data_IF_945838964760
#
_entry.id   IF_945838964760
#
_cell.length_a   1.000
_cell.length_b   1.000
_cell.length_c   1.000
_cell.angle_alpha   90.00
_cell.angle_beta   90.00
_cell.angle_gamma   90.00
#
_symmetry.space_group_name_H-M   'P 1'
#
loop_
_entity.id
_entity.type
_entity.pdbx_description
1 polymer ?
#
# COMPACT_ATOMS: atom_id res chain seq x y z
N UNK A 1 80.39 -23.00 46.11
CA UNK A 1 80.38 -23.36 44.42
C UNK A 1 79.17 -22.98 44.07
N UNK A 2 79.23 -22.41 42.69
CA UNK A 2 77.77 -22.11 42.34
C UNK A 2 76.86 -23.34 41.23
N UNK A 3 76.48 -23.58 42.50
CA UNK A 3 75.69 -24.90 41.35
C UNK A 3 74.79 -24.03 40.52
N UNK A 4 74.94 -24.57 38.89
CA UNK A 4 74.37 -23.83 37.49
C UNK A 4 72.60 -24.16 37.58
N UNK A 5 71.90 -22.91 38.00
CA UNK A 5 70.21 -23.26 37.68
C UNK A 5 70.31 -23.72 36.39
N UNK A 6 69.03 -24.96 36.22
CA UNK A 6 68.81 -25.31 35.35
C UNK A 6 68.36 -24.98 34.26
N UNK A 7 68.99 -25.14 32.57
CA UNK A 7 68.41 -24.55 32.03
C UNK A 7 66.54 -24.35 31.64
N UNK A 8 65.97 -23.10 31.23
CA UNK A 8 64.33 -23.44 30.89
C UNK A 8 64.27 -24.20 30.08
N UNK A 9 63.08 -24.90 30.24
CA UNK A 9 62.31 -25.58 29.71
C UNK A 9 61.96 -25.33 28.11
N UNK A 10 61.81 -25.70 27.01
CA UNK A 10 61.71 -24.86 25.87
C UNK A 10 60.24 -24.78 25.86
N UNK A 11 59.46 -23.71 25.57
CA UNK A 11 58.34 -23.16 25.50
C UNK A 11 57.40 -24.24 24.67
N UNK A 12 56.08 -24.79 25.12
CA UNK A 12 55.41 -26.05 24.63
C UNK A 12 54.87 -25.09 23.11
N UNK A 13 55.38 -26.00 21.84
CA UNK A 13 55.08 -25.29 20.38
C UNK A 13 53.35 -25.33 20.69
N UNK A 14 53.09 -24.34 19.80
CA UNK A 14 51.57 -23.91 19.91
C UNK A 14 51.08 -25.21 19.40
N UNK A 15 49.53 -25.91 20.12
CA UNK A 15 49.28 -26.31 19.01
C UNK A 15 48.72 -26.36 17.36
N UNK A 16 48.62 -27.49 16.56
CA UNK A 16 48.01 -26.94 15.60
C UNK A 16 46.55 -26.16 14.96
N UNK A 17 46.55 -25.25 14.60
CA UNK A 17 45.59 -24.37 14.35
C UNK A 17 44.48 -25.30 13.74
N UNK A 18 42.90 -25.63 14.05
CA UNK A 18 42.09 -26.57 14.10
C UNK A 18 41.81 -26.24 12.56
N UNK A 19 41.85 -27.22 11.35
CA UNK A 19 41.69 -27.19 9.74
C UNK A 19 40.16 -26.33 9.96
N UNK A 20 39.86 -25.52 8.64
CA UNK A 20 38.74 -24.67 8.71
C UNK A 20 37.63 -25.65 8.36
N UNK A 21 36.73 -26.19 9.34
CA UNK A 21 35.59 -26.52 8.89
C UNK A 21 34.84 -26.37 7.22
N UNK A 22 34.92 -27.09 6.94
CA UNK A 22 34.03 -27.24 5.29
C UNK A 22 32.87 -25.50 5.47
N UNK A 23 33.25 -24.70 4.40
CA UNK A 23 31.98 -23.92 4.59
C UNK A 23 30.17 -24.74 4.38
N UNK A 24 29.46 -24.29 5.38
CA UNK A 24 28.15 -25.13 5.25
C UNK A 24 27.63 -24.68 3.76
N UNK A 25 27.08 -25.59 2.76
CA UNK A 25 27.00 -25.79 1.29
C UNK A 25 25.45 -24.31 2.09
N UNK A 26 25.17 -23.85 1.08
CA UNK A 26 24.43 -22.43 1.31
C UNK A 26 23.35 -23.35 1.16
N UNK A 27 22.31 -22.79 2.54
CA UNK A 27 21.07 -23.47 2.51
C UNK A 27 19.90 -23.16 1.19
N UNK A 28 19.36 -24.25 0.80
CA UNK A 28 18.49 -24.37 -0.16
C UNK A 28 17.92 -22.91 -0.12
N UNK A 29 18.17 -22.08 -1.29
CA UNK A 29 17.37 -20.53 -0.97
C UNK A 29 15.57 -21.15 -1.51
N UNK A 30 15.21 -20.79 -0.65
CA UNK A 30 13.54 -20.82 -0.07
C UNK A 30 13.07 -20.39 -1.49
N UNK A 31 12.44 -21.22 -2.06
CA UNK A 31 11.80 -22.02 -3.01
C UNK A 31 10.91 -20.11 -3.58
N UNK A 32 11.56 -19.55 -4.87
CA UNK A 32 11.29 -17.88 -4.83
C UNK A 32 9.82 -17.36 -4.34
N UNK A 33 9.69 -17.10 -3.28
CA UNK A 33 8.11 -17.06 -3.00
C UNK A 33 7.45 -16.66 -4.40
N UNK A 34 6.44 -16.98 -4.95
CA UNK A 34 5.92 -17.06 -6.11
C UNK A 34 5.93 -15.68 -6.19
N UNK A 35 6.50 -14.79 -6.94
CA UNK A 35 6.49 -13.56 -7.46
C UNK A 35 5.31 -13.39 -7.71
N UNK A 36 4.32 -12.59 -6.94
CA UNK A 36 3.13 -12.17 -7.26
C UNK A 36 3.16 -11.60 -8.72
N UNK A 37 3.92 -11.47 -9.29
CA UNK A 37 3.92 -11.86 -10.98
C UNK A 37 3.01 -12.67 -11.62
N UNK A 38 2.91 -13.62 -10.50
CA UNK A 38 1.32 -14.60 -10.82
C UNK A 38 -0.23 -14.30 -10.81
N UNK A 39 -0.38 -12.85 -9.91
CA UNK A 39 -1.61 -12.52 -10.21
C UNK A 39 -2.34 -11.95 -11.79
N UNK A 40 -2.00 -12.30 -12.21
CA UNK A 40 -2.42 -12.41 -14.22
C UNK A 40 -3.92 -13.43 -14.20
N UNK A 41 -3.78 -14.49 -13.27
CA UNK A 41 -4.77 -15.37 -13.05
C UNK A 41 -6.00 -15.32 -12.25
N UNK A 42 -6.35 -14.42 -11.47
CA UNK A 42 -6.95 -13.84 -10.84
C UNK A 42 -7.57 -12.27 -11.15
N UNK A 43 -7.16 -11.19 -11.85
CA UNK A 43 -8.12 -10.66 -12.21
C UNK A 43 -9.61 -10.96 -12.69
N UNK A 44 -10.49 -10.68 -12.06
CA UNK A 44 -11.63 -10.57 -12.42
C UNK A 44 -11.72 -9.76 -13.75
N UNK A 45 -11.84 -10.03 -14.88
CA UNK A 45 -12.92 -9.32 -15.74
C UNK A 45 -13.08 -7.94 -15.29
N UNK A 46 -12.32 -6.38 -15.66
CA UNK A 46 -12.35 -5.29 -14.96
C UNK A 46 -14.39 -5.27 -15.13
N UNK A 47 -15.14 -5.76 -15.04
CA UNK A 47 -16.56 -5.69 -15.11
C UNK A 47 -16.45 -6.45 -13.69
N UNK A 48 -15.93 -7.46 -13.30
CA UNK A 48 -16.57 -8.10 -11.58
C UNK A 48 -15.77 -7.96 -10.66
N UNK A 49 -14.88 -7.17 -10.59
CA UNK A 49 -14.45 -6.13 -10.17
C UNK A 49 -15.50 -4.78 -9.38
N UNK A 50 -16.71 -4.93 -10.14
CA UNK A 50 -17.18 -3.24 -9.88
C UNK A 50 -18.42 -3.73 -8.55
N UNK A 51 -18.67 -4.93 -8.82
CA UNK A 51 -19.43 -5.17 -7.44
C UNK A 51 -18.90 -5.06 -5.89
N UNK A 52 -18.25 -5.46 -5.47
CA UNK A 52 -17.41 -5.03 -4.36
C UNK A 52 -17.61 -3.32 -4.08
N UNK A 53 -16.98 -2.70 -4.90
CA UNK A 53 -16.76 -1.44 -5.63
C UNK A 53 -18.31 -0.64 -5.04
N UNK A 54 -19.08 -0.91 -5.88
CA UNK A 54 -20.69 -0.62 -5.75
C UNK A 54 -20.79 -0.89 -4.68
N UNK A 55 -21.02 -2.17 -3.97
CA UNK A 55 -20.84 -2.52 -2.22
C UNK A 55 -20.35 -1.55 -1.25
N UNK A 56 -18.87 -1.73 -1.51
CA UNK A 56 -18.01 -0.13 -0.74
C UNK A 56 -18.80 1.05 -0.88
N UNK A 57 -19.00 1.56 -1.86
CA UNK A 57 -19.75 3.03 -2.53
C UNK A 57 -21.12 3.03 -1.32
N UNK A 58 -21.73 2.01 -1.46
CA UNK A 58 -22.69 1.78 -0.43
C UNK A 58 -22.79 2.08 0.76
N UNK A 59 -22.24 1.62 1.23
CA UNK A 59 -21.52 1.56 2.85
C UNK A 59 -21.20 3.17 3.20
N UNK A 60 -20.76 3.67 2.43
CA UNK A 60 -20.02 4.92 2.51
C UNK A 60 -20.78 6.03 2.60
N UNK A 61 -21.85 5.80 1.87
CA UNK A 61 -23.16 6.54 1.65
C UNK A 61 -23.83 6.50 2.92
N UNK A 62 -23.94 4.88 3.42
CA UNK A 62 -24.78 4.72 4.38
C UNK A 62 -24.17 5.38 5.97
N UNK A 63 -23.04 5.26 5.62
CA UNK A 63 -21.70 5.94 6.65
C UNK A 63 -21.72 7.47 7.07
N UNK A 64 -22.25 8.02 5.97
CA UNK A 64 -21.90 9.45 5.66
C UNK A 64 -23.33 9.87 5.44
N UNK A 65 -24.40 9.70 5.92
CA UNK A 65 -25.77 10.09 5.31
C UNK A 65 -25.68 11.08 6.76
N UNK A 66 -25.37 10.91 8.28
CA UNK A 66 -25.44 11.50 8.99
C UNK A 66 -24.49 12.93 8.78
N UNK A 67 -25.21 13.64 8.99
CA UNK A 67 -24.39 14.88 8.72
C UNK A 67 -23.31 14.76 9.94
N UNK A 68 -23.47 14.58 10.87
CA UNK A 68 -21.85 14.68 11.85
C UNK A 68 -20.79 13.80 11.70
N UNK A 69 -19.89 14.15 12.48
CA UNK A 69 -18.15 14.24 12.13
C UNK A 69 -18.49 12.31 12.46
N UNK A 70 -18.08 11.31 11.65
CA UNK A 70 -18.16 10.10 11.54
C UNK A 70 -17.57 9.42 12.92
N UNK A 71 -17.83 8.67 13.34
CA UNK A 71 -17.12 7.84 14.22
C UNK A 71 -16.15 6.59 13.70
N UNK A 72 -14.83 7.26 12.83
CA UNK A 72 -14.10 6.31 11.85
C UNK A 72 -12.92 6.37 12.80
N UNK A 73 -12.34 5.27 12.77
CA UNK A 73 -10.79 5.33 13.14
C UNK A 73 -10.05 6.27 13.14
N UNK A 74 -9.42 6.79 12.00
CA UNK A 74 -8.91 7.59 11.32
C UNK A 74 -10.00 8.71 10.61
N UNK A 75 -10.06 9.96 10.71
CA UNK A 75 -10.24 10.77 9.48
C UNK A 75 -9.87 10.97 8.39
N UNK A 76 -8.41 11.00 8.49
CA UNK A 76 -7.29 10.98 7.27
C UNK A 76 -7.17 9.91 6.60
N UNK A 77 -7.78 8.48 6.65
CA UNK A 77 -7.46 7.30 6.49
C UNK A 77 -8.58 7.40 5.76
N UNK A 78 -9.40 7.60 6.05
CA UNK A 78 -11.21 7.75 5.79
C UNK A 78 -11.47 8.78 4.31
N UNK A 79 -10.59 9.74 4.12
CA UNK A 79 -10.02 10.52 3.14
C UNK A 79 -9.39 9.62 2.45
N UNK A 80 -8.19 9.41 2.31
CA UNK A 80 -8.14 8.65 1.52
C UNK A 80 -8.08 7.25 1.01
N UNK A 81 -9.13 6.40 1.32
CA UNK A 81 -10.02 5.67 0.83
C UNK A 81 -11.19 5.60 -0.05
N UNK A 82 -11.36 7.02 0.77
CA UNK A 82 -12.68 7.59 -0.40
C UNK A 82 -11.77 8.18 -1.98
N UNK A 83 -10.84 8.61 -1.55
CA UNK A 83 -9.78 8.67 -2.98
C UNK A 83 -9.55 8.10 -4.08
N UNK A 84 -9.00 6.79 -3.38
CA UNK A 84 -8.57 5.69 -3.54
C UNK A 84 -10.33 5.26 -4.85
N UNK A 85 -11.57 5.03 -3.55
CA UNK A 85 -12.71 4.62 -4.19
C UNK A 85 -13.25 5.31 -5.55
N UNK A 86 -12.32 6.64 -5.91
CA UNK A 86 -12.34 7.51 -6.77
C UNK A 86 -12.31 7.37 -8.16
N UNK A 87 -10.96 7.08 -7.61
CA UNK A 87 -9.51 6.29 -8.68
C UNK A 87 -10.04 5.30 -9.38
N UNK A 88 -10.46 4.55 -9.03
CA UNK A 88 -10.64 2.95 -9.17
C UNK A 88 -11.79 3.39 -10.42
N UNK A 89 -12.32 4.10 -10.02
CA UNK A 89 -14.09 4.06 -10.71
C UNK A 89 -14.03 5.10 -12.31
N UNK A 90 -12.93 5.90 -11.64
CA UNK A 90 -12.39 6.53 -13.07
C UNK A 90 -11.40 5.39 -14.15
N UNK A 91 -11.02 4.51 -13.81
CA UNK A 91 -10.15 3.64 -14.12
C UNK A 91 -11.09 2.12 -14.88
N UNK A 92 -11.87 1.83 -14.08
CA UNK A 92 -13.32 1.25 -14.99
C UNK A 92 -13.87 1.77 -15.95
N UNK A 93 -14.13 3.42 -16.44
CA UNK A 93 -14.49 4.04 -16.89
C UNK A 93 -15.73 4.13 -16.71
N UNK A 94 -16.11 4.42 -15.37
CA UNK A 94 -17.83 4.89 -14.54
C UNK A 94 -17.66 5.93 -13.94
N UNK A 95 -17.60 6.88 -14.58
CA UNK A 95 -17.22 8.76 -13.87
C UNK A 95 -18.08 9.10 -13.23
N UNK A 96 -19.76 8.33 -13.60
CA UNK A 96 -20.48 8.59 -12.45
C UNK A 96 -20.17 8.54 -11.21
N UNK A 97 -19.91 7.15 -10.68
CA UNK A 97 -19.02 6.85 -9.85
C UNK A 97 -18.48 7.15 -8.83
N UNK A 98 -17.36 8.19 -9.93
CA UNK A 98 -16.12 8.60 -9.32
C UNK A 98 -16.70 9.86 -8.61
N UNK A 99 -17.66 10.52 -9.75
CA UNK A 99 -18.11 12.18 -9.02
C UNK A 99 -18.86 12.07 -7.79
N UNK A 100 -19.83 10.67 -7.50
CA UNK A 100 -20.26 10.24 -6.34
C UNK A 100 -19.42 9.89 -4.90
N UNK A 101 -17.95 9.83 -5.17
CA UNK A 101 -17.13 9.35 -4.15
C UNK A 101 -16.86 10.49 -3.97
N UNK A 102 -16.03 11.52 -4.76
CA UNK A 102 -15.80 12.93 -5.03
C UNK A 102 -16.41 13.65 -4.06
N UNK A 103 -17.70 13.93 -4.13
CA UNK A 103 -18.54 13.95 -3.39
C UNK A 103 -18.89 14.04 -2.06
N UNK A 104 -18.99 12.31 -1.83
CA UNK A 104 -19.14 12.30 -0.45
C UNK A 104 -17.26 12.71 0.24
N UNK A 105 -16.24 12.71 -0.42
CA UNK A 105 -14.78 13.18 0.16
C UNK A 105 -15.18 14.69 0.55
N UNK A 106 -15.66 15.36 -0.65
CA UNK A 106 -15.70 16.70 -0.57
C UNK A 106 -16.76 17.00 0.88
N UNK A 107 -17.85 16.34 1.38
CA UNK A 107 -18.79 16.32 2.48
C UNK A 107 -17.86 15.85 3.67
N UNK A 108 -17.36 14.93 3.60
CA UNK A 108 -16.66 14.81 4.73
C UNK A 108 -15.34 15.84 4.70
N UNK A 109 -14.23 16.37 4.15
CA UNK A 109 -13.77 17.23 4.29
C UNK A 109 -14.26 18.62 4.68
N UNK A 110 -15.32 18.98 4.19
CA UNK A 110 -15.80 20.02 5.10
C UNK A 110 -15.89 19.67 6.67
N UNK A 111 -16.52 18.55 6.88
CA UNK A 111 -17.29 18.30 8.39
C UNK A 111 -16.30 17.98 9.34
N UNK A 112 -15.15 17.86 8.49
CA UNK A 112 -13.46 17.89 9.25
C UNK A 112 -12.87 19.29 9.19
N UNK A 113 -13.74 20.19 8.99
CA UNK A 113 -12.50 21.25 8.42
C UNK A 113 -11.38 21.40 8.05
N UNK A 114 -11.35 20.68 6.93
CA UNK A 114 -10.00 19.94 5.62
C UNK A 114 -10.67 20.64 4.94
N UNK A 115 -9.97 22.29 4.99
CA UNK A 115 -9.93 22.87 3.81
C UNK A 115 -9.49 22.99 2.64
N UNK A 116 -8.16 22.69 2.84
CA UNK A 116 -7.11 22.18 1.51
C UNK A 116 -7.67 20.81 1.10
N UNK A 117 -8.56 20.01 1.66
CA UNK A 117 -8.87 18.59 1.27
C UNK A 117 -10.29 18.86 0.29
N UNK A 118 -11.18 19.70 1.21
CA UNK A 118 -12.36 20.06 0.37
C UNK A 118 -12.14 20.78 -0.55
N UNK A 119 -11.31 21.86 -1.28
CA UNK A 119 -10.88 22.54 -3.06
C UNK A 119 -10.10 21.36 -3.42
N UNK A 120 -9.50 20.36 -2.83
CA UNK A 120 -8.50 19.00 -3.83
C UNK A 120 -10.22 18.64 -3.98
N UNK A 121 -11.18 18.32 -3.38
CA UNK A 121 -11.70 17.25 -4.13
C UNK A 121 -12.97 17.73 -5.20
N UNK A 122 -13.47 19.44 -5.03
CA UNK A 122 -13.85 20.21 -5.52
C UNK A 122 -12.95 19.99 -7.24
N UNK A 123 -11.70 20.52 -7.09
CA UNK A 123 -11.07 20.91 -8.23
C UNK A 123 -10.98 19.32 -9.40
N UNK A 124 -10.93 18.12 -8.39
CA UNK A 124 -10.89 16.95 -9.27
C UNK A 124 -12.66 16.64 -9.86
N UNK A 125 -13.92 17.33 -8.89
CA UNK A 125 -15.18 16.69 -9.65
C UNK A 125 -15.08 18.10 -10.37
N UNK A 126 -15.08 19.25 -10.82
CA UNK A 126 -15.11 19.88 -11.86
C UNK A 126 -14.33 19.41 -12.51
N UNK A 127 -12.73 18.73 -12.73
CA UNK A 127 -11.93 18.54 -13.77
C UNK A 127 -12.95 17.30 -14.38
N UNK A 128 -13.52 16.17 -13.73
CA UNK A 128 -14.21 15.50 -14.37
C UNK A 128 -15.42 15.69 -14.84
N UNK A 129 -16.48 16.73 -14.15
CA UNK A 129 -17.50 17.12 -14.71
C UNK A 129 -17.12 17.70 -16.63
N UNK A 130 -16.19 18.57 -16.40
CA UNK A 130 -15.60 19.43 -17.55
C UNK A 130 -15.13 18.17 -18.68
N UNK A 131 -14.31 16.86 -18.48
CA UNK A 131 -13.59 15.73 -19.25
C UNK A 131 -15.81 14.99 -19.57
N UNK A 132 -16.40 14.76 -18.63
CA UNK A 132 -17.82 14.56 -19.14
C UNK A 132 -18.71 15.32 -20.16
N UNK A 133 -18.48 16.77 -20.18
CA UNK A 133 -19.36 17.53 -21.19
C UNK A 133 -18.26 17.51 -22.66
N UNK A 134 -17.08 17.37 -22.53
CA UNK A 134 -16.59 17.39 -23.43
C UNK A 134 -15.56 16.01 -24.09
N UNK A 135 -16.79 15.12 -25.04
CA UNK A 135 -16.24 13.57 -25.32
C UNK A 135 -15.28 13.78 -26.29
N UNK A 136 -14.62 14.86 -26.84
CA UNK A 136 -13.06 15.01 -27.17
C UNK A 136 -11.83 14.37 -26.75
N UNK A 137 -12.06 14.24 -25.52
CA UNK A 137 -10.87 13.68 -24.63
C UNK A 137 -11.16 12.41 -24.28
N UNK A 138 -12.26 11.70 -24.92
CA UNK A 138 -12.53 10.25 -24.27
C UNK A 138 -11.60 9.17 -25.07
N UNK A 139 -11.19 9.92 -26.10
CA UNK A 139 -10.32 8.52 -26.97
C UNK A 139 -9.36 8.11 -27.00
N UNK A 140 -9.03 7.40 -26.06
CA UNK A 140 -7.63 6.90 -26.32
C UNK A 140 -7.73 5.33 -26.16
#
# INVERSE_FOLDING_TARGET
VLIPNPDPIPDPIPDPSPDPIPDPSPDPIPDPIPSCSAATALLPTATALSKPLDEALSLWKKLLENPGIPKVRSPEQTVSSLQLLASLYRLQGKPLQALESLALLRSLCRRLRDGPGAAAALRELSRLLLQLECPAHAQV
#
